data_IF_219758968643
#
_entry.id   IF_219758968643
#
_cell.length_a   1.000
_cell.length_b   1.000
_cell.length_c   1.000
_cell.angle_alpha   90.00
_cell.angle_beta   90.00
_cell.angle_gamma   90.00
#
_symmetry.space_group_name_H-M   'P 1'
#
loop_
_entity.id
_entity.type
_entity.pdbx_description
1 polymer ?
#
# COMPACT_ATOMS: atom_id res chain seq x y z
N UNK A 1 -15.80 -12.95 -5.58
CA UNK A 1 -14.40 -12.68 -5.36
C UNK A 1 -13.82 -11.74 -6.17
N UNK A 2 -12.79 -10.62 -5.60
CA UNK A 2 -12.57 -9.99 -6.52
C UNK A 2 -11.22 -10.83 -6.85
N UNK A 3 -11.20 -10.63 -8.54
CA UNK A 3 -9.93 -11.23 -9.43
C UNK A 3 -9.12 -9.87 -9.27
N UNK A 4 -7.68 -10.77 -9.24
CA UNK A 4 -6.29 -9.81 -9.51
C UNK A 4 -5.80 -10.61 -10.54
N UNK A 5 -5.81 -10.40 -11.89
CA UNK A 5 -4.98 -11.02 -12.99
C UNK A 5 -3.89 -10.00 -13.72
N UNK A 6 -2.97 -9.96 -14.22
CA UNK A 6 -2.28 -9.22 -15.24
C UNK A 6 -2.20 -9.96 -16.51
N UNK A 7 -1.49 -8.53 -17.89
CA UNK A 7 -1.20 -9.35 -19.00
C UNK A 7 0.42 -8.61 -19.10
N UNK A 8 0.85 -8.61 -20.16
CA UNK A 8 2.27 -7.93 -20.55
C UNK A 8 2.39 -6.31 -19.94
N UNK A 9 0.97 -5.84 -20.34
CA UNK A 9 1.09 -4.44 -19.90
C UNK A 9 0.51 -4.05 -18.63
N UNK A 10 -0.11 -4.46 -18.21
CA UNK A 10 -0.84 -4.02 -16.69
C UNK A 10 -1.69 -4.89 -16.11
N UNK A 11 -2.19 -4.59 -14.71
CA UNK A 11 -2.45 -4.94 -13.70
C UNK A 11 -4.49 -5.02 -14.29
N UNK A 12 -4.72 -6.24 -13.89
CA UNK A 12 -6.31 -6.47 -13.92
C UNK A 12 -6.95 -6.75 -12.67
N UNK A 13 -7.71 -5.26 -12.05
CA UNK A 13 -8.31 -5.83 -11.14
C UNK A 13 -10.36 -5.80 -11.12
N UNK A 14 -10.35 -6.98 -10.96
CA UNK A 14 -12.28 -6.85 -10.71
C UNK A 14 -12.37 -6.69 -12.64
N UNK A 15 -11.07 -7.46 -13.48
CA UNK A 15 -11.93 -7.42 -15.13
C UNK A 15 -11.54 -5.99 -15.71
N UNK A 16 -11.09 -4.97 -15.16
CA UNK A 16 -10.77 -3.86 -15.20
C UNK A 16 -8.82 -3.27 -15.50
N UNK A 17 -8.75 -2.92 -16.67
CA UNK A 17 -6.86 -2.79 -16.91
C UNK A 17 -6.60 -1.47 -15.68
N UNK A 18 -5.90 -1.86 -14.72
CA UNK A 18 -5.06 -0.65 -13.77
C UNK A 18 -3.69 -0.26 -14.31
N UNK A 19 -3.25 0.76 -13.87
CA UNK A 19 -2.43 1.29 -13.93
C UNK A 19 -1.92 1.35 -12.54
N UNK A 20 -0.88 0.56 -11.73
CA UNK A 20 -0.78 1.04 -10.11
C UNK A 20 0.14 1.85 -10.58
N UNK A 21 -0.31 2.61 -9.74
CA UNK A 21 0.57 4.29 -9.42
C UNK A 21 0.80 3.96 -7.60
N UNK A 22 1.71 3.53 -7.69
CA UNK A 22 2.10 3.22 -5.93
C UNK A 22 3.12 4.43 -5.07
N UNK A 23 2.81 3.99 -3.60
CA UNK A 23 3.86 5.06 -2.67
C UNK A 23 4.25 4.34 -1.77
N UNK A 24 5.31 4.17 -1.16
CA UNK A 24 5.61 3.90 -0.09
C UNK A 24 5.02 5.17 1.45
N UNK A 25 4.28 4.21 2.40
CA UNK A 25 3.76 4.39 4.03
C UNK A 25 4.09 3.52 4.78
N UNK A 26 5.24 3.84 5.12
CA UNK A 26 5.85 2.58 6.29
C UNK A 26 5.14 2.77 7.40
N UNK A 27 3.38 2.30 7.94
CA UNK A 27 3.10 3.02 8.96
C UNK A 27 4.01 3.34 10.02
N UNK A 28 4.46 2.19 10.30
CA UNK A 28 5.72 2.09 11.67
C UNK A 28 6.60 3.01 12.54
N UNK A 29 6.73 4.21 11.08
CA UNK A 29 7.49 5.17 11.05
C UNK A 29 6.80 6.18 11.48
N UNK A 30 5.35 6.58 11.59
CA UNK A 30 4.26 7.28 11.78
C UNK A 30 3.13 7.28 12.64
N UNK A 31 2.99 8.26 13.97
CA UNK A 31 1.89 8.05 14.25
C UNK A 31 1.13 7.46 14.09
N UNK A 32 -0.20 6.73 14.73
CA UNK A 32 -1.13 6.33 14.28
C UNK A 32 -2.18 7.52 13.89
N UNK A 33 -2.49 8.36 14.85
CA UNK A 33 -3.25 9.41 14.34
C UNK A 33 -3.37 10.10 13.28
N UNK A 34 -1.77 9.67 12.61
CA UNK A 34 -1.68 10.56 11.32
C UNK A 34 -1.96 9.66 10.01
N UNK A 35 -2.03 7.90 10.21
CA UNK A 35 -2.21 7.30 9.09
C UNK A 35 -3.37 7.84 8.15
N UNK A 36 -4.66 8.20 8.75
CA UNK A 36 -5.55 8.59 7.46
C UNK A 36 -5.13 9.93 6.93
N UNK A 37 -4.40 10.97 7.63
CA UNK A 37 -4.04 12.15 6.89
C UNK A 37 -3.01 11.76 5.95
N UNK A 38 -2.07 10.78 6.01
CA UNK A 38 -0.91 10.47 5.10
C UNK A 38 -1.43 9.54 4.08
N UNK A 39 -2.87 8.59 4.12
CA UNK A 39 -3.74 8.25 3.04
C UNK A 39 -4.62 9.16 1.90
N UNK A 40 -4.85 10.30 3.09
CA UNK A 40 -5.95 11.55 2.18
C UNK A 40 -4.94 11.99 1.08
N UNK A 41 -3.70 12.22 1.47
CA UNK A 41 -2.32 12.76 0.96
C UNK A 41 -2.03 12.01 0.07
N UNK A 42 -1.84 11.21 -0.10
CA UNK A 42 -1.56 10.48 -1.32
C UNK A 42 -3.02 9.67 -2.13
N UNK A 43 -3.57 9.89 -1.82
CA UNK A 43 -5.02 9.78 -2.98
C UNK A 43 -5.10 11.73 -3.31
N UNK A 44 -5.31 12.26 -2.86
CA UNK A 44 -4.86 13.91 -3.30
C UNK A 44 -3.23 14.14 -4.26
N UNK A 45 -2.81 13.13 -4.22
CA UNK A 45 -0.97 13.18 -5.33
C UNK A 45 -1.58 12.08 -6.44
N UNK A 46 -2.74 11.58 -6.21
CA UNK A 46 -3.04 10.85 -7.65
C UNK A 46 -2.78 9.38 -7.21
N UNK A 47 -2.15 9.04 -6.07
CA UNK A 47 -2.18 7.83 -5.95
C UNK A 47 -3.22 6.65 -5.72
N UNK A 48 -2.93 5.28 -6.20
CA UNK A 48 -3.93 4.77 -6.05
C UNK A 48 -4.33 3.41 -5.59
N UNK A 49 -2.48 2.95 -5.20
CA UNK A 49 -1.95 1.93 -4.38
C UNK A 49 -0.74 2.70 -3.05
N UNK A 50 -0.75 2.10 -2.12
CA UNK A 50 0.10 2.16 -0.93
C UNK A 50 0.73 0.87 -0.54
N UNK A 51 2.12 0.98 -0.57
CA UNK A 51 3.36 -0.26 -0.69
C UNK A 51 3.95 0.19 1.12
N UNK A 52 4.01 -0.94 1.56
CA UNK A 52 4.35 -1.19 3.43
C UNK A 52 5.30 -2.03 3.20
N UNK A 53 6.33 -2.09 3.83
CA UNK A 53 6.73 -3.35 4.98
C UNK A 53 5.90 -3.80 6.36
N UNK A 54 5.85 -4.60 6.55
CA UNK A 54 6.33 -5.04 8.01
C UNK A 54 7.22 -5.22 8.43
N UNK A 55 7.75 -4.94 9.32
CA UNK A 55 9.00 -4.51 9.93
C UNK A 55 8.87 -5.98 10.78
N UNK A 56 9.85 -6.99 11.16
CA UNK A 56 9.71 -8.26 11.71
C UNK A 56 10.64 -7.74 13.14
N UNK A 57 11.23 -7.05 12.94
CA UNK A 57 11.97 -6.40 14.45
C UNK A 57 11.15 -5.28 14.91
N UNK A 58 10.34 -4.76 14.59
CA UNK A 58 9.10 -4.02 15.33
C UNK A 58 8.52 -4.76 16.15
N UNK A 59 7.96 -6.20 15.27
CA UNK A 59 6.63 -6.82 15.87
C UNK A 59 7.75 -7.68 17.03
N UNK A 60 8.55 -8.00 16.85
CA UNK A 60 9.29 -9.17 17.34
C UNK A 60 10.76 -8.57 17.93
N UNK A 61 10.88 -7.46 18.93
CA UNK A 61 11.97 -6.91 19.21
C UNK A 61 12.93 -7.48 20.01
N UNK A 62 12.73 -9.14 20.86
CA UNK A 62 12.96 -9.86 21.24
C UNK A 62 12.91 -11.34 20.63
N UNK A 63 13.65 -12.41 20.70
CA UNK A 63 13.25 -13.30 19.66
C UNK A 63 12.29 -14.38 20.68
N UNK A 64 11.32 -14.36 19.77
CA UNK A 64 10.24 -15.88 20.36
C UNK A 64 8.81 -15.07 20.67
#
# INVERSE_FOLDING_TARGET
MNNITYDSTSFIINGKKVFLYSGEIHYFRISPQEWRRRLLLAGQAGLNTVSTYIPWNFYEPEKG
#
